data_IF_500230856056
#
_entry.id   IF_500230856056
#
_cell.length_a   1.000
_cell.length_b   1.000
_cell.length_c   1.000
_cell.angle_alpha   90.00
_cell.angle_beta   90.00
_cell.angle_gamma   90.00
#
_symmetry.space_group_name_H-M   'P 1'
#
loop_
_entity.id
_entity.type
_entity.pdbx_description
1 polymer ?
#
# COMPACT_ATOMS: atom_id res chain seq x y z
N UNK A 1 12.97 15.86 1.93
CA UNK A 1 13.79 14.88 2.50
C UNK A 1 13.12 14.69 3.79
N UNK A 2 12.61 15.27 4.41
CA UNK A 2 11.88 14.36 5.93
C UNK A 2 11.10 13.25 6.15
N UNK A 3 10.39 13.24 5.13
CA UNK A 3 9.12 12.39 4.58
C UNK A 3 9.85 11.19 4.24
N UNK A 4 10.82 11.22 3.57
CA UNK A 4 10.96 9.70 2.97
C UNK A 4 11.81 8.95 4.11
N UNK A 5 12.65 9.39 4.91
CA UNK A 5 13.47 9.21 6.26
C UNK A 5 12.44 9.22 7.03
N UNK A 6 11.37 9.30 7.13
CA UNK A 6 10.02 8.86 8.50
C UNK A 6 9.63 8.01 7.91
N UNK A 7 9.33 7.80 6.34
CA UNK A 7 8.97 6.41 6.03
C UNK A 7 9.99 5.14 6.41
N UNK A 8 11.12 5.44 6.24
CA UNK A 8 12.30 4.05 6.39
C UNK A 8 12.41 4.48 7.49
N UNK A 9 12.28 5.04 8.91
CA UNK A 9 11.92 4.93 9.99
C UNK A 9 10.94 3.99 10.34
N UNK A 10 9.79 4.26 9.92
CA UNK A 10 8.39 3.18 10.26
C UNK A 10 9.20 1.78 9.47
N UNK A 11 9.51 1.32 8.10
CA UNK A 11 9.69 0.27 7.65
C UNK A 11 10.55 -0.20 8.55
N UNK A 12 11.90 0.20 9.25
CA UNK A 12 13.06 -0.09 10.52
C UNK A 12 12.11 -0.38 11.21
N UNK A 13 11.56 0.04 12.69
CA UNK A 13 10.46 -0.36 13.45
C UNK A 13 9.76 -1.47 12.84
N UNK A 14 9.07 -1.57 11.93
CA UNK A 14 8.04 -2.74 11.76
C UNK A 14 9.25 -3.69 11.14
N UNK A 15 10.58 -3.64 10.89
CA UNK A 15 11.48 -4.98 11.06
C UNK A 15 11.96 -5.37 12.24
N UNK A 16 11.84 -4.67 13.32
CA UNK A 16 11.99 -4.82 14.63
C UNK A 16 10.59 -5.61 15.14
N UNK A 17 9.63 -5.48 14.77
CA UNK A 17 8.65 -5.90 15.25
C UNK A 17 7.82 -7.52 14.88
N UNK A 18 8.66 -7.87 13.57
CA UNK A 18 8.28 -8.82 12.65
C UNK A 18 9.90 -10.01 13.71
N UNK A 19 10.92 -9.18 14.07
CA UNK A 19 12.07 -10.10 14.93
C UNK A 19 11.36 -10.45 15.75
N UNK A 20 10.50 -9.40 16.45
CA UNK A 20 10.17 -9.67 18.15
C UNK A 20 9.72 -10.92 18.11
N UNK A 21 8.77 -11.83 17.07
CA UNK A 21 8.04 -12.80 16.93
C UNK A 21 9.00 -14.37 17.35
N UNK A 22 9.82 -13.95 17.00
CA UNK A 22 11.26 -15.03 17.13
C UNK A 22 11.48 -15.42 18.94
N UNK A 23 11.36 -13.93 19.52
CA UNK A 23 11.36 -14.24 21.02
C UNK A 23 9.79 -14.51 21.89
N UNK A 24 8.40 -14.73 21.11
CA UNK A 24 7.19 -15.06 21.38
C UNK A 24 7.59 -16.78 20.99
N UNK A 25 7.92 -17.53 19.89
CA UNK A 25 8.13 -18.52 19.42
C UNK A 25 9.07 -19.12 20.45
N UNK A 26 10.08 -19.15 21.58
CA UNK A 26 10.70 -19.81 22.16
C UNK A 26 10.17 -20.45 23.29
N UNK A 27 8.59 -19.67 23.54
CA UNK A 27 7.87 -20.81 24.25
C UNK A 27 6.74 -21.71 23.60
N UNK A 28 6.93 -22.97 24.64
CA UNK A 28 5.89 -24.00 23.79
C UNK A 28 4.34 -24.03 24.00
N UNK A 29 3.97 -24.61 23.08
CA UNK A 29 2.36 -24.22 23.27
C UNK A 29 1.93 -25.31 24.31
N UNK A 30 2.66 -26.14 25.02
CA UNK A 30 2.31 -26.65 26.00
C UNK A 30 2.28 -25.31 27.40
N UNK A 31 3.11 -25.01 27.44
CA UNK A 31 3.33 -23.81 28.50
C UNK A 31 2.48 -22.55 27.99
N UNK A 32 2.26 -22.26 27.08
CA UNK A 32 0.80 -21.36 26.27
C UNK A 32 0.03 -21.63 26.98
N UNK A 33 -0.76 -23.50 27.30
CA UNK A 33 -2.08 -23.65 27.44
C UNK A 33 -2.38 -23.48 29.12
N UNK A 34 -1.15 -23.40 29.91
CA UNK A 34 -1.36 -23.25 31.43
C UNK A 34 -1.72 -21.94 31.61
N UNK A 35 -1.43 -20.79 30.99
CA UNK A 35 -2.08 -19.80 31.33
C UNK A 35 -3.07 -19.28 30.33
N UNK A 36 -3.18 -19.41 29.23
CA UNK A 36 -4.11 -18.92 27.94
C UNK A 36 -5.49 -18.63 28.38
N UNK A 37 -6.57 -19.53 29.51
CA UNK A 37 -7.40 -19.58 29.93
C UNK A 37 -7.76 -18.16 30.94
N UNK A 38 -6.61 -18.13 31.62
CA UNK A 38 -6.40 -16.06 32.28
C UNK A 38 -6.53 -15.52 31.22
N UNK A 39 -6.50 -15.60 29.73
CA UNK A 39 -6.32 -14.48 28.95
C UNK A 39 -7.69 -14.34 28.29
N UNK A 40 -8.57 -14.73 28.23
CA UNK A 40 -10.60 -14.86 27.86
C UNK A 40 -10.89 -13.84 28.91
N UNK A 41 -11.47 -12.66 28.01
CA UNK A 41 -12.12 -12.76 26.57
C UNK A 41 -10.61 -11.74 25.79
N UNK A 42 -9.64 -11.03 26.64
CA UNK A 42 -8.52 -10.68 25.87
C UNK A 42 -7.81 -10.98 24.28
N UNK A 43 -8.10 -10.52 23.82
CA UNK A 43 -7.53 -10.23 22.14
C UNK A 43 -6.96 -9.28 21.32
N UNK A 44 -5.71 -10.37 20.38
CA UNK A 44 -5.76 -8.48 19.50
C UNK A 44 -7.04 -8.01 18.91
N UNK A 45 -8.23 -7.91 18.57
CA UNK A 45 -9.33 -7.25 18.37
C UNK A 45 -9.05 -5.91 18.98
N UNK A 46 -8.99 -5.79 19.96
CA UNK A 46 -8.61 -4.82 21.72
C UNK A 46 -7.57 -4.10 21.26
N UNK A 47 -6.41 -4.50 20.05
CA UNK A 47 -5.47 -3.40 19.81
C UNK A 47 -5.83 -2.29 19.15
N UNK A 48 -5.77 -1.25 19.64
CA UNK A 48 -6.26 0.29 19.23
C UNK A 48 -4.97 0.75 18.59
N UNK A 49 -3.88 0.64 19.23
CA UNK A 49 -3.11 1.16 17.92
C UNK A 49 -2.80 0.69 16.62
N UNK A 50 -3.06 -0.76 16.32
CA UNK A 50 -2.77 -1.47 15.67
C UNK A 50 -3.65 -1.17 14.14
N UNK A 51 -5.26 -1.15 15.00
CA UNK A 51 -6.63 -0.32 14.44
C UNK A 51 -5.78 1.06 13.86
N UNK A 52 -5.73 1.85 14.54
CA UNK A 52 -5.49 3.40 14.36
C UNK A 52 -4.44 3.06 12.86
N UNK A 53 -3.19 2.58 12.81
CA UNK A 53 -2.13 2.06 11.72
C UNK A 53 -3.05 2.19 10.70
N UNK A 54 -4.00 1.05 10.61
CA UNK A 54 -4.13 0.42 9.48
C UNK A 54 -5.32 1.72 8.94
N UNK A 55 -5.95 2.10 9.63
CA UNK A 55 -6.93 3.06 9.33
C UNK A 55 -6.43 4.26 9.04
N UNK A 56 -5.36 4.99 9.28
CA UNK A 56 -4.54 6.06 9.10
C UNK A 56 -3.85 5.85 7.76
N UNK A 57 -3.40 4.50 7.63
CA UNK A 57 -2.36 4.37 6.58
C UNK A 57 -3.90 4.49 4.80
N UNK A 58 -4.51 3.60 5.30
CA UNK A 58 -5.86 3.99 3.98
C UNK A 58 -7.03 2.36 4.67
N UNK A 59 -6.69 1.61 5.11
CA UNK A 59 -7.70 0.79 5.64
C UNK A 59 -8.88 1.00 6.14
N UNK A 60 -9.77 1.56 5.12
CA UNK A 60 -11.45 1.44 5.61
C UNK A 60 -12.07 0.24 6.12
N UNK A 61 -13.30 0.57 6.59
CA UNK A 61 -14.12 -0.41 7.44
C UNK A 61 -14.61 -1.32 5.91
N UNK A 62 -14.89 -0.45 4.93
CA UNK A 62 -15.63 -1.10 3.89
C UNK A 62 -14.81 -2.59 2.96
N UNK A 63 -13.29 -2.01 3.17
CA UNK A 63 -12.09 -2.67 2.55
C UNK A 63 -11.98 -3.96 3.82
N UNK A 64 -12.01 -3.75 4.30
CA UNK A 64 -11.59 -4.86 5.31
C UNK A 64 -12.20 -6.43 5.26
N UNK A 65 -11.77 -7.44 5.44
CA UNK A 65 -11.80 -8.37 5.73
C UNK A 65 -12.33 -8.65 7.24
N UNK A 66 -13.27 -9.45 7.16
CA UNK A 66 -14.15 -9.63 8.59
C UNK A 66 -14.73 -8.66 9.53
N UNK A 67 -15.20 -7.56 8.49
CA UNK A 67 -15.65 -6.68 9.21
C UNK A 67 -16.14 -6.06 10.33
N UNK A 68 -17.59 -7.28 10.69
CA UNK A 68 -17.54 -7.68 12.05
C UNK A 68 -16.50 -7.56 13.50
N UNK A 69 -15.55 -7.89 13.41
CA UNK A 69 -14.47 -7.96 14.16
C UNK A 69 -14.01 -7.06 14.70
N UNK A 70 -13.79 -5.67 13.39
CA UNK A 70 -13.34 -4.47 13.81
C UNK A 70 -13.55 -3.43 15.04
N UNK A 71 -14.60 -3.57 14.81
CA UNK A 71 -15.03 -2.74 16.25
C UNK A 71 -15.56 -3.23 17.28
N UNK A 72 -16.36 -4.31 17.18
CA UNK A 72 -16.99 -5.27 17.77
C UNK A 72 -16.04 -5.29 19.90
N UNK A 73 -14.91 -6.00 19.85
CA UNK A 73 -14.60 -6.12 21.22
C UNK A 73 -13.97 -4.42 21.59
N UNK A 74 -14.46 -3.14 21.14
CA UNK A 74 -13.94 -2.23 21.36
C UNK A 74 -14.51 -1.53 22.47
N UNK A 75 -13.69 -0.69 23.69
CA UNK A 75 -15.11 0.14 24.45
C UNK A 75 -15.41 1.18 23.86
N UNK A 76 -16.68 2.00 24.32
CA UNK A 76 -17.30 2.62 23.34
C UNK A 76 -16.71 3.97 23.02
N UNK A 77 -15.55 4.26 24.17
CA UNK A 77 -14.65 5.75 23.69
C UNK A 77 -13.82 5.08 22.46
N UNK A 78 -13.06 3.86 22.70
CA UNK A 78 -12.27 4.01 20.93
C UNK A 78 -13.00 3.61 20.20
N UNK A 79 -14.38 3.22 20.31
CA UNK A 79 -15.40 3.30 18.85
C UNK A 79 -15.36 4.59 18.38
N UNK A 80 -15.47 5.32 19.73
CA UNK A 80 -15.71 7.03 18.68
C UNK A 80 -14.73 7.56 18.33
N UNK A 81 -13.48 7.37 18.96
CA UNK A 81 -12.54 7.69 18.52
C UNK A 81 -11.63 6.59 16.99
N UNK A 82 -11.79 5.28 16.72
CA UNK A 82 -11.93 5.01 15.11
C UNK A 82 -12.97 5.54 14.31
N UNK A 83 -14.28 5.96 14.94
CA UNK A 83 -15.00 6.71 13.85
C UNK A 83 -14.83 7.90 13.80
N UNK A 84 -14.46 8.53 14.29
CA UNK A 84 -13.63 10.11 14.16
C UNK A 84 -12.45 10.07 13.51
N UNK A 85 -11.26 9.00 13.78
CA UNK A 85 -10.07 8.69 12.79
C UNK A 85 -10.64 8.52 11.41
N UNK A 86 -11.53 7.62 10.93
CA UNK A 86 -11.96 7.59 9.58
C UNK A 86 -12.32 8.39 8.98
N UNK A 87 -13.02 9.37 9.66
CA UNK A 87 -13.67 11.00 8.52
C UNK A 87 -12.20 11.65 8.65
N UNK A 88 -11.07 11.43 8.63
CA UNK A 88 -9.83 12.35 8.67
C UNK A 88 -9.32 11.64 7.02
N UNK A 89 -8.04 12.02 6.59
CA UNK A 89 -7.74 12.23 5.21
C UNK A 89 -6.60 10.91 5.52
N UNK A 90 -6.43 10.10 4.73
CA UNK A 90 -5.51 8.60 4.93
C UNK A 90 -4.78 9.00 4.56
N UNK A 91 -3.32 8.44 4.74
CA UNK A 91 -1.67 8.69 3.93
C UNK A 91 -2.08 8.52 2.68
N UNK A 92 -2.87 7.40 2.09
CA UNK A 92 -3.15 7.06 0.75
C UNK A 92 -4.16 7.84 0.38
N UNK A 93 -4.89 8.50 0.43
CA UNK A 93 -5.55 10.07 0.14
C UNK A 93 -4.70 11.16 0.07
N UNK A 94 -4.30 10.95 1.20
CA UNK A 94 -2.77 12.49 0.76
C UNK A 94 -2.29 12.17 0.06
N UNK A 95 -1.39 11.08 -0.38
CA UNK A 95 -0.64 10.29 -1.66
C UNK A 95 -1.31 11.03 -2.91
N UNK A 96 -2.63 10.21 -3.21
CA UNK A 96 -3.21 10.61 -4.11
C UNK A 96 -3.33 12.27 -4.20
N UNK A 97 -3.60 12.66 -3.51
CA UNK A 97 -3.64 14.33 -3.55
C UNK A 97 -2.31 14.95 -4.10
N UNK A 98 -0.92 14.75 -3.36
CA UNK A 98 0.06 14.95 -4.07
C UNK A 98 0.29 14.64 -5.06
N UNK A 99 0.30 13.16 -5.58
CA UNK A 99 0.68 12.95 -6.78
C UNK A 99 -0.22 13.49 -7.66
N UNK A 100 -1.53 14.13 -8.05
CA UNK A 100 -2.09 14.66 -8.56
C UNK A 100 -1.44 16.38 -9.20
N UNK A 101 -0.29 16.54 -8.02
CA UNK A 101 -0.24 18.09 -8.12
C UNK A 101 1.08 18.04 -8.93
N UNK A 102 1.37 16.85 -9.33
CA UNK A 102 2.45 16.70 -9.92
C UNK A 102 2.76 17.71 -10.89
N UNK A 103 3.57 18.41 -11.08
CA UNK A 103 3.68 20.02 -11.91
C UNK A 103 4.40 19.29 -13.14
N UNK A 104 4.93 18.64 -13.59
CA UNK A 104 5.70 17.99 -14.99
C UNK A 104 4.82 17.70 -15.93
N UNK A 105 3.61 17.08 -15.68
CA UNK A 105 2.64 16.95 -16.55
C UNK A 105 1.93 17.80 -17.38
N UNK A 106 1.86 19.27 -16.42
CA UNK A 106 1.74 20.42 -17.08
C UNK A 106 1.95 20.55 -18.31
N UNK A 107 0.60 21.90 -19.21
CA UNK A 107 1.01 22.00 -20.55
C UNK A 107 1.97 23.09 -21.29
N UNK A 108 2.53 23.32 -19.80
CA UNK A 108 3.80 24.14 -20.09
C UNK A 108 5.01 23.20 -20.35
N UNK A 109 5.04 22.72 -19.81
CA UNK A 109 5.92 21.43 -20.64
C UNK A 109 5.75 20.53 -21.84
N UNK A 110 4.94 20.37 -22.23
CA UNK A 110 3.83 19.66 -22.92
C UNK A 110 3.51 20.49 -24.09
N UNK A 111 4.26 20.91 -25.37
CA UNK A 111 4.04 21.57 -26.25
C UNK A 111 2.57 21.04 -27.14
N UNK A 112 2.90 19.48 -27.34
CA UNK A 112 2.08 18.56 -27.94
C UNK A 112 1.24 18.11 -27.51
N UNK A 113 1.16 18.82 -26.09
CA UNK A 113 0.05 18.12 -24.64
C UNK A 113 0.87 16.81 -24.19
N UNK A 114 0.32 16.86 -23.10
CA UNK A 114 0.18 15.66 -22.23
C UNK A 114 0.01 14.38 -22.92
N UNK A 115 -1.58 14.29 -22.95
CA UNK A 115 -1.90 13.23 -23.51
C UNK A 115 -1.30 12.54 -25.41
N UNK A 116 -0.75 13.24 -26.06
CA UNK A 116 0.32 12.79 -26.70
C UNK A 116 1.43 12.34 -26.51
N UNK A 117 2.04 12.05 -24.96
CA UNK A 117 3.05 11.38 -24.41
C UNK A 117 2.14 10.16 -23.82
N UNK A 118 1.43 10.33 -23.53
CA UNK A 118 0.30 8.99 -22.42
C UNK A 118 0.11 8.25 -23.49
N UNK A 119 -0.98 8.70 -24.85
CA UNK A 119 -1.42 8.15 -26.05
C UNK A 119 0.37 7.23 -26.39
N UNK A 120 1.32 7.61 -26.91
CA UNK A 120 2.47 6.65 -27.43
C UNK A 120 2.86 5.84 -26.46
N UNK A 121 2.97 6.39 -24.59
CA UNK A 121 3.00 4.99 -23.76
C UNK A 121 1.99 3.79 -24.23
N UNK A 122 0.83 4.47 -23.86
CA UNK A 122 -0.37 3.46 -24.31
C UNK A 122 0.27 2.33 -25.45
N UNK A 123 0.19 3.12 -26.76
CA UNK A 123 1.42 2.55 -28.16
C UNK A 123 2.02 1.59 -27.70
N UNK A 124 2.97 2.19 -27.12
CA UNK A 124 3.89 1.31 -26.88
C UNK A 124 3.96 0.03 -25.74
N UNK A 125 2.81 0.23 -24.65
CA UNK A 125 2.28 -0.68 -24.05
C UNK A 125 1.90 -2.00 -24.78
N UNK A 126 0.75 -1.36 -25.27
CA UNK A 126 -0.43 -2.00 -25.92
C UNK A 126 0.43 -3.40 -27.55
N UNK A 127 1.43 -2.59 -28.21
CA UNK A 127 2.47 -3.15 -28.54
C UNK A 127 3.43 -4.30 -27.64
N UNK A 128 3.61 -4.14 -27.13
CA UNK A 128 4.35 -5.16 -25.49
C UNK A 128 3.81 -6.54 -25.11
N UNK A 129 2.44 -6.08 -25.12
CA UNK A 129 1.49 -7.41 -24.95
C UNK A 129 1.53 -8.57 -25.92
N UNK A 130 2.19 -9.38 -24.92
CA UNK A 130 1.71 -10.91 -25.31
C UNK A 130 0.13 -11.66 -25.43
N UNK A 131 0.63 -12.71 -25.78
CA UNK A 131 -0.52 -13.23 -26.28
C UNK A 131 -1.73 -13.80 -25.03
N UNK A 132 -2.58 -13.78 -24.32
CA UNK A 132 -3.13 -13.68 -22.91
C UNK A 132 -3.35 -12.47 -22.09
N UNK A 133 -2.13 -11.84 -22.35
CA UNK A 133 -2.04 -9.90 -21.71
C UNK A 133 -3.14 -9.01 -22.92
N UNK A 134 -4.23 -9.68 -23.77
CA UNK A 134 -4.73 -8.77 -24.41
C UNK A 134 -5.83 -7.92 -23.49
N UNK A 135 -6.27 -8.12 -22.49
CA UNK A 135 -6.97 -7.95 -21.85
C UNK A 135 -6.57 -6.53 -20.52
N UNK A 136 -5.45 -6.67 -20.81
CA UNK A 136 -4.67 -5.52 -20.32
C UNK A 136 -4.35 -4.38 -21.22
N UNK A 137 -4.72 -4.17 -22.11
CA UNK A 137 -4.88 -3.06 -23.01
C UNK A 137 -6.34 -2.17 -22.12
N UNK A 138 -7.14 -2.69 -22.09
CA UNK A 138 -8.58 -2.44 -21.53
C UNK A 138 -8.13 -1.50 -20.16
N UNK A 139 -7.44 -2.09 -19.15
CA UNK A 139 -6.84 -2.07 -17.88
C UNK A 139 -6.42 -0.79 -17.80
N UNK A 140 -5.27 -0.44 -18.97
CA UNK A 140 -4.87 1.03 -19.43
C UNK A 140 -5.47 2.25 -19.37
N UNK A 141 -6.78 2.27 -19.89
CA UNK A 141 -7.85 3.41 -20.42
C UNK A 141 -8.17 2.98 -18.71
N UNK A 142 -8.49 2.33 -18.55
CA UNK A 142 -9.18 1.87 -16.59
C UNK A 142 -8.48 3.19 -16.02
N UNK A 143 -6.80 2.72 -15.95
CA UNK A 143 -5.95 3.32 -14.81
C UNK A 143 -5.64 4.30 -15.17
N UNK A 144 -5.78 5.18 -16.37
CA UNK A 144 -4.97 6.17 -16.37
C UNK A 144 -5.79 7.61 -17.43
N UNK A 145 -6.58 7.28 -18.05
CA UNK A 145 -7.93 7.53 -18.61
C UNK A 145 -8.86 7.75 -18.28
N UNK A 146 -10.31 6.76 -18.02
CA UNK A 146 -11.12 7.01 -17.51
C UNK A 146 -11.54 6.37 -16.43
N UNK A 147 -10.78 6.10 -15.58
CA UNK A 147 -11.02 5.97 -14.10
C UNK A 147 -11.49 5.09 -13.39
N UNK A 148 -11.66 4.33 -12.31
CA UNK A 148 -12.11 2.71 -11.93
C UNK A 148 -13.11 3.30 -10.47
N UNK A 149 -14.33 3.70 -10.26
CA UNK A 149 -14.75 3.76 -9.23
C UNK A 149 -14.33 3.28 -7.78
N UNK A 150 -13.91 1.76 -8.04
CA UNK A 150 -13.19 0.84 -6.92
C UNK A 150 -11.96 0.76 -6.56
N UNK A 151 -10.93 1.85 -7.50
CA UNK A 151 -9.58 2.44 -6.89
C UNK A 151 -9.68 4.09 -6.34
N UNK A 152 -8.44 3.52 -5.59
CA UNK A 152 -8.09 4.96 -4.80
C UNK A 152 -7.28 5.64 -5.27
N UNK A 153 -6.62 5.41 -6.34
CA UNK A 153 -5.97 6.35 -6.94
C UNK A 153 -6.70 7.01 -8.27
N UNK A 154 -6.72 8.79 -8.20
CA UNK A 154 -7.23 8.78 -9.27
C UNK A 154 -6.19 8.83 -10.72
N UNK A 155 -6.89 8.81 -12.03
CA UNK A 155 -6.30 8.73 -13.38
C UNK A 155 -5.08 9.98 -13.14
N UNK A 156 -5.20 10.85 -12.96
CA UNK A 156 -4.10 11.71 -12.54
C UNK A 156 -2.68 11.43 -11.49
N UNK A 157 -3.33 10.96 -10.67
CA UNK A 157 -2.27 10.18 -9.87
C UNK A 157 -1.17 8.87 -10.42
N UNK A 158 -2.38 8.39 -10.91
CA UNK A 158 -1.60 7.08 -11.59
C UNK A 158 -0.61 7.44 -12.88
N UNK A 159 -0.75 8.37 -13.91
CA UNK A 159 -0.21 8.99 -14.89
C UNK A 159 1.21 9.90 -13.81
N UNK A 160 1.27 10.39 -12.73
CA UNK A 160 2.23 11.31 -11.81
C UNK A 160 3.05 9.79 -10.71
N UNK A 161 2.46 9.03 -10.95
CA UNK A 161 3.34 7.87 -10.56
C UNK A 161 3.88 6.69 -11.32
N UNK A 162 3.30 6.64 -12.49
CA UNK A 162 3.45 5.82 -13.33
C UNK A 162 4.93 6.97 -13.69
N UNK A 163 4.76 7.93 -14.38
CA UNK A 163 5.68 8.93 -14.68
C UNK A 163 6.86 9.19 -13.79
N UNK A 164 6.85 9.31 -12.98
CA UNK A 164 8.00 8.98 -11.15
C UNK A 164 8.80 7.79 -11.94
N UNK A 165 8.27 6.48 -11.70
CA UNK A 165 8.58 5.71 -11.61
C UNK A 165 9.73 5.31 -12.87
N UNK A 166 9.02 5.93 -14.01
CA UNK A 166 9.74 5.20 -15.09
C UNK A 166 11.28 6.54 -15.54
N UNK A 167 10.92 7.81 -15.05
CA UNK A 167 12.22 8.69 -15.29
C UNK A 167 12.39 8.72 -13.79
N UNK A 168 12.47 7.84 -12.77
CA UNK A 168 13.06 8.15 -11.40
C UNK A 168 14.76 8.36 -11.51
N UNK A 169 15.46 8.45 -12.16
CA UNK A 169 16.94 8.61 -12.95
C UNK A 169 16.82 9.80 -12.70
N UNK A 170 16.15 10.89 -13.08
CA UNK A 170 15.96 12.38 -13.13
C UNK A 170 16.17 13.22 -12.06
N UNK A 171 17.06 13.52 -11.63
CA UNK A 171 17.38 14.20 -10.01
C UNK A 171 16.22 14.64 -9.46
N UNK A 172 15.04 15.16 -9.75
CA UNK A 172 13.73 15.76 -8.88
C UNK A 172 13.67 14.38 -8.37
N UNK A 173 13.19 13.28 -9.30
CA UNK A 173 12.31 12.49 -9.24
C UNK A 173 13.10 10.87 -7.97
N UNK A 174 14.04 11.27 -7.50
CA UNK A 174 14.94 10.40 -6.75
C UNK A 174 14.28 10.32 -5.41
N UNK A 175 13.96 11.38 -5.30
CA UNK A 175 13.26 11.70 -3.64
C UNK A 175 11.95 11.11 -3.65
N UNK A 176 10.78 11.14 -4.94
CA UNK A 176 9.59 10.74 -5.31
C UNK A 176 9.50 9.41 -5.31
N UNK A 177 10.45 9.18 -6.20
CA UNK A 177 10.19 7.45 -6.48
C UNK A 177 10.84 6.89 -5.05
N UNK A 178 11.95 7.01 -4.30
CA UNK A 178 11.94 6.66 -2.85
C UNK A 178 11.04 6.36 -1.74
N UNK A 179 10.43 7.27 -1.69
CA UNK A 179 8.94 8.00 -1.30
C UNK A 179 8.17 6.81 -1.67
N UNK A 180 7.89 6.37 -2.77
CA UNK A 180 7.09 5.49 -3.12
C UNK A 180 7.39 4.21 -2.89
N UNK A 181 8.44 3.35 -2.99
CA UNK A 181 8.60 2.37 -2.67
C UNK A 181 8.56 2.28 -0.93
N UNK A 182 9.23 3.54 -0.84
CA UNK A 182 9.06 3.00 1.09
C UNK A 182 7.04 3.20 1.19
N UNK A 183 6.15 3.28 0.81
CA UNK A 183 5.08 3.01 0.76
C UNK A 183 5.02 1.33 0.74
N UNK A 184 5.49 0.74 -0.47
CA UNK A 184 5.23 -0.48 -0.97
C UNK A 184 6.05 -1.36 0.44
N UNK A 185 7.23 -0.77 0.69
CA UNK A 185 8.11 -1.61 1.97
C UNK A 185 7.33 -1.79 2.93
N UNK A 186 6.22 -0.57 4.07
CA UNK A 186 5.16 -0.90 4.42
C UNK A 186 4.37 -1.35 4.52
N UNK A 187 4.06 -1.82 3.38
CA UNK A 187 2.67 -2.92 2.82
C UNK A 187 3.42 -4.17 3.18
N UNK A 188 4.55 -4.38 2.48
CA UNK A 188 5.23 -5.83 2.51
C UNK A 188 5.71 -6.13 4.36
N UNK A 189 5.96 -4.82 4.72
CA UNK A 189 6.57 -5.21 6.33
C UNK A 189 5.21 -5.09 7.28
N UNK A 190 4.00 -5.07 6.99
CA UNK A 190 2.74 -5.28 7.56
C UNK A 190 2.34 -6.58 7.16
N UNK A 191 2.67 -7.36 5.77
CA UNK A 191 2.09 -8.32 5.26
C UNK A 191 3.11 -9.49 5.77
N UNK A 192 4.34 -9.50 6.34
CA UNK A 192 5.20 -10.31 6.80
C UNK A 192 4.91 -10.32 8.35
N UNK A 193 4.70 -8.98 8.79
CA UNK A 193 3.93 -9.15 10.54
C UNK A 193 3.20 -9.94 10.07
N UNK A 194 1.62 -9.68 9.35
CA UNK A 194 0.38 -10.57 9.63
C UNK A 194 0.80 -12.27 9.31
N UNK A 195 1.57 -12.61 8.41
CA UNK A 195 2.07 -13.67 8.09
C UNK A 195 2.88 -14.31 8.96
N UNK A 196 3.79 -13.98 9.54
CA UNK A 196 4.63 -14.66 11.01
C UNK A 196 3.86 -14.60 12.09
N UNK A 197 2.56 -13.89 12.44
CA UNK A 197 1.97 -13.63 13.68
C UNK A 197 0.63 -14.78 13.56
N UNK A 198 0.09 -15.47 11.86
CA UNK A 198 -0.28 -16.62 11.78
C UNK A 198 0.33 -17.69 11.75
N UNK A 199 1.83 -17.54 11.54
CA UNK A 199 2.49 -19.27 11.68
C UNK A 199 2.27 -19.44 12.70
N UNK A 200 3.01 -18.26 14.02
CA UNK A 200 2.86 -18.41 15.69
C UNK A 200 1.47 -18.69 15.74
N UNK A 201 0.63 -18.22 15.92
CA UNK A 201 -0.98 -18.58 16.47
C UNK A 201 -1.30 -20.08 16.00
N UNK A 202 -0.81 -20.31 14.69
CA UNK A 202 -0.92 -22.09 14.07
C UNK A 202 -0.20 -22.92 14.73
N UNK A 203 1.04 -22.52 15.26
CA UNK A 203 2.06 -23.30 16.14
C UNK A 203 1.48 -23.53 17.90
N UNK A 204 0.94 -22.15 18.54
CA UNK A 204 0.23 -22.01 19.56
C UNK A 204 -0.65 -22.70 19.80
N UNK A 205 -1.83 -22.66 18.80
CA UNK A 205 -3.04 -22.81 19.54
C UNK A 205 -4.11 -24.12 18.01
N UNK A 206 -3.02 -24.21 16.96
CA UNK A 206 -3.48 -25.31 16.20
C UNK A 206 -4.84 -24.95 15.35
N UNK A 207 -5.91 -26.08 15.51
CA UNK A 207 -7.41 -25.54 14.91
C UNK A 207 -8.39 -24.83 16.13
N UNK A 208 -7.97 -24.68 17.00
CA UNK A 208 -8.71 -23.90 18.19
C UNK A 208 -8.92 -22.48 17.73
N UNK A 209 -10.09 -22.47 18.19
CA UNK A 209 -10.95 -20.46 17.93
C UNK A 209 -9.99 -19.63 19.46
N UNK A 210 -9.82 -18.79 18.78
CA UNK A 210 -9.00 -17.97 19.09
C UNK A 210 -10.01 -17.08 20.55
N UNK A 211 -9.19 -16.63 21.66
CA UNK A 211 -10.33 -15.70 22.59
C UNK A 211 -11.04 -14.83 22.20
N UNK A 212 -10.64 -14.42 20.98
CA UNK A 212 -11.86 -13.33 20.53
C UNK A 212 -12.48 -13.81 19.47
N UNK A 213 -12.95 -14.87 19.60
CA UNK A 213 -13.81 -15.57 19.01
C UNK A 213 -14.12 -15.74 17.52
N UNK A 214 -13.19 -15.21 17.01
CA UNK A 214 -13.21 -15.72 15.10
C UNK A 214 -12.40 -16.99 15.09
N UNK A 215 -12.27 -17.58 13.96
CA UNK A 215 -12.13 -18.56 13.59
C UNK A 215 -10.42 -19.08 13.32
N UNK A 216 -9.53 -18.07 13.94
CA UNK A 216 -8.39 -18.24 14.33
C UNK A 216 -7.59 -17.52 13.20
N UNK A 217 -6.76 -18.76 12.54
CA UNK A 217 -5.92 -18.51 11.42
C UNK A 217 -6.54 -18.38 9.79
N UNK A 218 -7.77 -19.17 9.64
CA UNK A 218 -8.66 -18.82 9.02
C UNK A 218 -8.83 -17.42 8.77
N UNK A 219 -9.59 -16.95 9.56
CA UNK A 219 -9.61 -15.01 9.48
C UNK A 219 -8.70 -14.56 9.38
N UNK A 220 -7.37 -14.77 9.93
CA UNK A 220 -6.40 -14.17 10.02
C UNK A 220 -5.43 -14.22 8.38
N UNK A 221 -5.80 -15.50 8.04
CA UNK A 221 -5.07 -15.76 6.24
C UNK A 221 -6.17 -14.60 5.07
N UNK A 222 -7.43 -14.46 5.52
CA UNK A 222 -8.45 -13.72 4.63
C UNK A 222 -7.90 -12.60 5.14
N UNK A 223 -7.44 -11.74 6.04
CA UNK A 223 -7.25 -10.38 6.46
C UNK A 223 -5.82 -10.29 5.56
N UNK A 224 -4.78 -10.97 5.58
CA UNK A 224 -3.39 -10.96 4.79
C UNK A 224 -3.76 -10.77 3.59
N UNK A 225 -4.79 -11.41 2.95
CA UNK A 225 -4.58 -11.47 1.47
C UNK A 225 -5.45 -10.16 0.74
N UNK A 226 -6.19 -9.64 2.24
CA UNK A 226 -7.17 -8.28 1.38
C UNK A 226 -6.16 -6.88 2.13
N UNK A 227 -5.57 -6.85 2.89
CA UNK A 227 -5.66 -5.83 3.45
C UNK A 227 -3.84 -4.97 2.69
N UNK A 228 -3.57 -5.33 1.82
CA UNK A 228 -2.58 -4.67 0.74
C UNK A 228 -3.31 -3.15 0.87
N UNK A 229 -2.66 -1.49 1.43
CA UNK A 229 -3.41 -0.67 1.04
C UNK A 229 -2.57 0.00 0.07
N UNK A 230 -1.26 -0.43 -0.90
CA UNK A 230 -0.58 0.41 -1.46
C UNK A 230 -0.65 -0.34 -2.87
N UNK A 231 -1.15 -1.41 -2.68
CA UNK A 231 -1.54 -2.32 -4.07
C UNK A 231 -1.84 -1.81 -5.34
N UNK A 232 -2.01 -0.87 -5.03
CA UNK A 232 -2.97 0.26 -6.33
C UNK A 232 -1.66 0.88 -7.25
N UNK A 233 -0.31 0.98 -6.09
CA UNK A 233 1.02 1.79 -6.63
C UNK A 233 1.80 0.30 -7.33
N UNK A 234 1.89 -0.68 -6.40
CA UNK A 234 1.94 -2.36 -7.14
C UNK A 234 1.53 -2.42 -8.63
N UNK A 235 0.87 -2.70 -8.78
CA UNK A 235 0.11 -2.75 -9.96
C UNK A 235 0.29 -1.60 -10.73
N UNK A 236 0.84 -0.43 -10.86
CA UNK A 236 1.66 0.50 -11.78
C UNK A 236 3.04 0.22 -12.64
N UNK A 237 3.50 -1.12 -11.90
CA UNK A 237 4.73 -1.95 -12.15
C UNK A 237 4.82 -2.85 -13.85
N UNK A 238 3.64 -3.22 -13.83
CA UNK A 238 2.94 -3.98 -15.05
C UNK A 238 2.83 -2.79 -15.89
N UNK A 239 2.90 -1.54 -15.88
CA UNK A 239 3.10 -0.68 -17.41
C UNK A 239 4.72 0.15 -17.24
N UNK A 240 5.36 -0.51 -16.91
CA UNK A 240 6.76 -0.07 -17.44
C UNK A 240 7.70 -1.13 -18.25
N UNK A 241 8.31 -0.33 -18.97
CA UNK A 241 9.35 -0.61 -19.55
C UNK A 241 10.31 -0.45 -20.22
N UNK A 242 11.62 -1.09 -20.38
CA UNK A 242 12.65 -0.92 -20.89
C UNK A 242 13.16 0.77 -21.66
N UNK A 243 14.43 0.67 -20.28
CA UNK A 243 14.42 1.85 -20.18
C UNK A 243 15.03 2.85 -21.99
N UNK A 244 15.25 1.97 -22.75
CA UNK A 244 15.56 2.03 -24.29
C UNK A 244 14.65 2.41 -25.01
N UNK A 245 13.32 2.14 -24.78
CA UNK A 245 11.78 2.55 -25.63
C UNK A 245 11.50 3.49 -24.89
N UNK A 246 11.43 4.17 -24.00
CA UNK A 246 10.97 5.41 -23.34
C UNK A 246 11.02 6.28 -24.26
N UNK A 247 10.03 7.11 -24.29
CA UNK A 247 10.02 8.43 -25.29
C UNK A 247 11.04 9.76 -24.54
N UNK A 248 11.93 10.29 -25.66
CA UNK A 248 12.74 11.35 -24.62
C UNK A 248 11.74 12.38 -24.45
N UNK A 249 12.07 12.80 -23.29
CA UNK A 249 11.48 14.33 -22.33
C UNK A 249 12.29 15.28 -23.36
N UNK A 250 10.70 16.45 -23.83
CA UNK A 250 10.95 17.62 -24.45
C UNK A 250 12.32 18.54 -23.47
N UNK A 251 12.91 19.16 -24.01
CA UNK A 251 14.43 19.89 -23.60
C UNK A 251 13.79 20.77 -22.71
N UNK A 252 12.77 21.59 -22.50
CA UNK A 252 12.05 21.88 -21.56
C UNK A 252 12.00 21.45 -20.42
N UNK A 253 11.62 20.52 -20.40
CA UNK A 253 11.27 19.64 -19.39
C UNK A 253 12.29 18.80 -18.71
N UNK A 254 13.18 18.64 -19.92
CA UNK A 254 14.58 17.73 -18.91
C UNK A 254 15.38 18.92 -18.29
N UNK A 255 15.49 19.98 -18.70
CA UNK A 255 15.71 20.83 -17.96
C UNK A 255 15.50 21.49 -16.63
N UNK A 256 13.92 21.30 -16.61
CA UNK A 256 13.31 21.58 -15.49
C UNK A 256 13.72 20.24 -14.49
N UNK A 257 13.59 19.09 -14.93
CA UNK A 257 13.64 18.06 -14.01
C UNK A 257 15.86 17.78 -13.47
N UNK A 258 16.22 18.38 -14.13
CA UNK A 258 17.37 18.46 -14.21
C UNK A 258 17.92 19.79 -12.31
N UNK A 259 19.14 19.54 -11.98
CA UNK A 259 19.68 20.22 -11.35
C UNK A 259 20.19 21.98 -12.04
N UNK A 260 19.39 22.30 -12.70
CA UNK A 260 19.67 23.33 -13.86
C UNK A 260 18.57 24.66 -13.76
N UNK A 261 18.43 24.84 -12.88
CA UNK A 261 17.44 26.20 -12.29
C UNK A 261 18.10 27.48 -10.78
#
# INVERSE_FOLDING_TARGET
NIAVHRLQRVKTILGVLVHQMDIMETMTPLDFLDFRDLLRPASGFQSMQFKILEARLGLRMEARHGKQYYTSQLRPDHKAEIEALEQQPTLLELVNAWLERMPFLEKRYWPQGEKSFFERLEELYTAGLVKGEEGNAALWRKLFVDGDPTRKLSPAACRSALFIMLYRDEPIFQNPFRFLQALLDIDTGMATWRSRHINMVHRMIGLRVGTGGSTGKAYLKGAMDSHYIFSEIADLSSFLFERRKLPALPQELRSALGFGG
#
